data_IF_650529278761
#
_entry.id   IF_650529278761
#
_cell.length_a   1.000
_cell.length_b   1.000
_cell.length_c   1.000
_cell.angle_alpha   90.00
_cell.angle_beta   90.00
_cell.angle_gamma   90.00
#
_symmetry.space_group_name_H-M   'P 1'
#
loop_
_entity.id
_entity.type
_entity.pdbx_description
1 polymer ?
#
# COMPACT_ATOMS: atom_id res chain seq x y z
N UNK A 1 -0.96 -12.67 14.56
CA UNK A 1 -2.24 -12.29 15.07
C UNK A 1 -2.43 -11.60 13.84
N UNK A 2 -3.90 -12.30 13.93
CA UNK A 2 -4.97 -11.87 11.94
C UNK A 2 -6.01 -10.49 13.27
N UNK A 3 -6.37 -9.49 12.75
CA UNK A 3 -7.09 -8.55 12.96
C UNK A 3 -8.10 -8.36 11.20
N UNK A 4 -9.42 -8.44 11.68
CA UNK A 4 -10.61 -8.20 10.77
C UNK A 4 -11.04 -7.25 11.26
N UNK A 5 -11.18 -5.92 9.86
CA UNK A 5 -12.24 -4.55 10.61
C UNK A 5 -13.04 -5.05 9.59
N UNK A 6 -14.71 -4.85 9.90
CA UNK A 6 -15.57 -4.92 8.77
C UNK A 6 -15.63 -3.69 8.37
N UNK A 7 -15.62 -3.17 7.36
CA UNK A 7 -16.45 -2.12 6.25
C UNK A 7 -18.04 -2.17 5.91
N UNK A 8 -18.08 -1.46 4.93
CA UNK A 8 -19.73 -0.77 5.22
C UNK A 8 -20.20 0.86 5.31
N UNK A 9 -21.69 0.30 5.64
CA UNK A 9 -21.87 1.49 6.48
C UNK A 9 -21.34 3.10 5.77
N UNK A 10 -20.99 3.93 7.06
CA UNK A 10 -20.62 5.00 6.09
C UNK A 10 -19.30 4.59 5.11
N UNK A 11 -19.13 3.85 5.18
CA UNK A 11 -17.55 3.79 4.17
C UNK A 11 -17.93 3.31 2.67
N UNK A 12 -19.31 2.87 2.81
CA UNK A 12 -20.25 2.65 1.49
C UNK A 12 -20.64 3.88 0.94
N UNK A 13 -21.10 4.80 2.06
CA UNK A 13 -21.46 6.26 1.22
C UNK A 13 -20.51 7.20 1.13
N UNK A 14 -19.15 6.55 1.26
CA UNK A 14 -17.62 7.80 0.33
C UNK A 14 -17.23 7.09 -0.64
N UNK A 15 -17.12 8.02 -1.71
CA UNK A 15 -16.64 7.75 -3.21
C UNK A 15 -15.16 7.36 -2.93
N UNK A 16 -15.10 6.06 -3.88
CA UNK A 16 -13.67 5.73 -4.11
C UNK A 16 -12.67 6.70 -4.19
N UNK A 17 -13.11 8.44 -4.87
CA UNK A 17 -12.52 9.59 -5.56
C UNK A 17 -12.86 10.57 -4.90
N UNK A 18 -13.42 10.38 -3.44
CA UNK A 18 -13.16 11.49 -2.84
C UNK A 18 -12.40 11.78 -1.94
N UNK A 19 -11.64 10.80 -1.57
CA UNK A 19 -10.07 10.60 -0.67
C UNK A 19 -9.28 9.88 -0.81
N UNK A 20 -7.94 10.24 -1.39
CA UNK A 20 -7.04 9.33 -1.93
C UNK A 20 -6.97 7.95 -1.18
N UNK A 21 -7.75 7.78 -0.03
CA UNK A 21 -7.71 5.97 0.06
C UNK A 21 -9.11 5.48 -0.73
N UNK A 22 -8.73 4.21 -1.11
CA UNK A 22 -10.11 3.89 -2.18
C UNK A 22 -10.94 2.87 -1.89
N UNK A 23 -10.16 2.48 -0.95
CA UNK A 23 -11.36 1.12 -0.58
C UNK A 23 -12.66 1.33 0.19
N UNK A 24 -13.08 1.48 -0.49
CA UNK A 24 -14.86 1.98 -0.49
C UNK A 24 -15.94 1.07 -0.88
N UNK A 25 -17.40 1.34 -0.80
CA UNK A 25 -18.03 0.17 -1.52
C UNK A 25 -17.32 -0.91 -2.39
N UNK A 26 -18.21 -2.32 -1.81
CA UNK A 26 -17.39 -3.44 -2.77
C UNK A 26 -15.94 -3.81 -1.58
N UNK A 27 -15.66 -3.64 -0.54
CA UNK A 27 -15.26 -3.97 0.39
C UNK A 27 -15.41 -4.43 1.12
N UNK A 28 -15.16 -5.93 1.95
CA UNK A 28 -16.71 -6.41 2.80
C UNK A 28 -15.71 -5.90 4.34
N UNK A 29 -14.21 -6.12 4.02
CA UNK A 29 -13.05 -5.72 5.54
C UNK A 29 -12.02 -5.60 5.10
N UNK A 30 -11.38 -4.88 5.97
CA UNK A 30 -10.06 -5.36 6.27
C UNK A 30 -9.07 -6.18 6.62
N UNK A 31 -8.10 -6.67 6.40
CA UNK A 31 -7.47 -8.01 6.98
C UNK A 31 -5.92 -7.82 7.35
N UNK A 32 -5.25 -7.20 8.41
CA UNK A 32 -3.61 -7.44 8.78
C UNK A 32 -3.57 -8.77 9.39
N UNK A 33 -2.32 -9.03 9.32
CA UNK A 33 -1.62 -9.92 9.36
C UNK A 33 -0.62 -9.72 10.41
N UNK A 34 -0.14 -9.46 11.48
CA UNK A 34 0.95 -9.07 12.30
C UNK A 34 1.14 -10.24 13.21
N UNK A 35 3.16 -10.14 12.69
CA UNK A 35 4.03 -11.29 14.12
C UNK A 35 4.64 -9.92 14.86
N UNK A 36 4.43 -10.45 16.29
CA UNK A 36 5.37 -9.99 17.25
C UNK A 36 6.17 -10.80 17.76
N UNK A 37 7.13 -10.44 18.31
CA UNK A 37 8.46 -11.47 19.17
C UNK A 37 9.54 -10.61 19.76
N UNK A 38 10.22 -10.96 20.93
CA UNK A 38 10.94 -11.01 21.62
C UNK A 38 12.20 -11.21 21.64
N UNK A 39 12.78 -12.14 20.90
CA UNK A 39 14.29 -12.02 20.32
C UNK A 39 14.80 -11.61 19.36
N UNK A 40 16.09 -11.00 19.41
CA UNK A 40 16.37 -9.44 18.47
C UNK A 40 17.96 -10.12 17.75
N UNK A 41 17.39 -11.95 17.43
CA UNK A 41 18.46 -12.67 16.44
C UNK A 41 17.96 -12.67 15.01
N UNK A 42 18.79 -12.41 14.10
CA UNK A 42 18.68 -12.29 12.73
C UNK A 42 18.11 -13.89 12.25
N UNK A 43 17.85 -15.14 12.64
CA UNK A 43 17.89 -16.29 12.68
C UNK A 43 16.34 -16.12 12.79
N UNK A 44 15.23 -15.45 13.95
CA UNK A 44 13.98 -15.42 14.18
C UNK A 44 13.54 -14.17 13.50
N UNK A 45 13.93 -13.30 13.26
CA UNK A 45 13.81 -12.41 12.29
C UNK A 45 13.64 -13.22 10.81
N UNK A 46 14.56 -13.31 10.05
CA UNK A 46 13.88 -14.19 9.12
C UNK A 46 13.14 -15.61 8.90
N UNK A 47 12.91 -16.20 10.34
CA UNK A 47 11.94 -16.95 10.20
C UNK A 47 10.17 -16.40 9.93
N UNK A 48 10.78 -15.49 10.90
CA UNK A 48 8.93 -14.72 11.59
C UNK A 48 8.27 -14.20 9.81
N UNK A 49 9.76 -13.63 9.14
CA UNK A 49 9.27 -12.51 7.95
C UNK A 49 8.81 -13.47 6.80
N UNK A 50 9.33 -14.82 6.86
CA UNK A 50 9.54 -15.86 6.21
C UNK A 50 7.81 -16.69 5.99
N UNK A 51 7.78 -16.78 7.32
CA UNK A 51 6.03 -17.00 7.85
C UNK A 51 5.30 -16.30 6.99
N UNK A 52 5.59 -14.65 7.36
CA UNK A 52 4.15 -13.36 7.33
C UNK A 52 4.52 -13.84 5.62
N UNK A 53 5.18 -14.08 4.64
CA UNK A 53 5.49 -13.99 3.23
C UNK A 53 4.65 -15.44 2.93
N UNK A 54 4.73 -16.56 3.34
CA UNK A 54 3.97 -17.50 3.01
C UNK A 54 2.57 -17.58 3.51
N UNK A 55 2.29 -16.88 4.19
CA UNK A 55 0.44 -16.46 4.83
C UNK A 55 0.35 -15.80 3.79
N UNK A 56 0.62 -14.88 3.45
CA UNK A 56 0.37 -13.39 2.31
C UNK A 56 0.12 -14.01 0.96
N UNK A 57 1.19 -15.07 0.95
CA UNK A 57 1.11 -16.15 -0.84
C UNK A 57 0.01 -16.81 -0.64
N UNK A 58 -0.51 -17.70 0.32
CA UNK A 58 -0.89 -18.23 0.68
C UNK A 58 -3.27 -17.77 0.82
N UNK A 59 -2.85 -16.54 0.87
CA UNK A 59 -3.85 -15.78 0.54
C UNK A 59 -4.33 -15.01 -0.45
N UNK A 60 -3.51 -15.00 -1.26
CA UNK A 60 -3.62 -14.54 -2.35
C UNK A 60 -4.98 -14.78 -3.52
N UNK A 61 -5.56 -16.17 -3.18
CA UNK A 61 -6.85 -16.49 -3.98
C UNK A 61 -8.31 -15.81 -3.01
N UNK A 62 -8.01 -15.59 -2.18
CA UNK A 62 -9.08 -14.89 -0.96
C UNK A 62 -9.37 -13.68 -1.14
N UNK A 63 -8.28 -13.47 -1.13
CA UNK A 63 -8.65 -11.58 -1.21
C UNK A 63 -8.41 -10.45 -2.39
N UNK A 64 -8.71 -9.38 -2.53
CA UNK A 64 -8.15 -8.69 -3.57
C UNK A 64 -7.52 -8.90 -4.75
N UNK A 65 -7.82 -9.08 -5.95
CA UNK A 65 -6.80 -9.36 -7.27
C UNK A 65 -7.00 -8.23 -8.01
N UNK A 66 -5.42 -7.91 -9.01
CA UNK A 66 -5.31 -7.25 -10.15
C UNK A 66 -6.10 -5.48 -9.90
N UNK A 67 -5.30 -4.50 -8.98
CA UNK A 67 -3.92 -5.19 -8.53
C UNK A 67 -4.71 -5.50 -6.49
N UNK A 68 -3.59 -6.08 -6.07
CA UNK A 68 -4.26 -6.62 -4.72
C UNK A 68 -3.88 -5.80 -4.05
N UNK A 69 -5.02 -4.87 -3.15
CA UNK A 69 -5.03 -3.73 -2.13
C UNK A 69 -4.53 -3.80 -1.13
N UNK A 70 -3.70 -2.55 -0.85
CA UNK A 70 -2.99 -2.51 0.62
C UNK A 70 -3.68 -1.33 0.97
N UNK A 71 -3.18 -1.23 2.53
CA UNK A 71 -4.13 0.51 3.28
C UNK A 71 -2.09 1.09 3.16
N UNK A 72 -1.83 1.86 3.37
CA UNK A 72 -0.65 3.14 3.39
C UNK A 72 -0.14 2.77 4.63
N UNK A 73 -0.68 2.93 5.82
CA UNK A 73 -0.61 3.20 6.97
C UNK A 73 0.22 1.93 7.68
N UNK A 74 0.20 0.64 7.01
CA UNK A 74 0.45 -0.64 7.19
C UNK A 74 1.51 -0.60 6.22
N UNK A 75 2.47 0.13 5.92
CA UNK A 75 3.18 0.36 4.75
C UNK A 75 4.42 -0.90 4.75
N UNK A 76 4.33 -1.70 3.46
CA UNK A 76 4.64 -2.63 3.20
C UNK A 76 5.78 -2.28 1.99
N UNK A 77 7.56 -2.50 1.89
CA UNK A 77 8.27 -2.22 1.23
C UNK A 77 8.33 -3.59 0.08
N UNK A 78 7.56 -4.87 0.46
CA UNK A 78 7.79 -6.43 -0.18
C UNK A 78 6.96 -6.00 -1.92
N UNK A 79 6.07 -4.78 -1.30
CA UNK A 79 5.22 -4.62 -2.68
C UNK A 79 5.58 -3.47 -3.67
N UNK A 80 7.21 -3.47 -3.74
CA UNK A 80 8.16 -2.55 -4.29
C UNK A 80 8.43 -1.00 -3.46
N UNK A 81 9.36 -0.88 -4.35
CA UNK A 81 10.11 0.25 -3.44
C UNK A 81 10.85 1.21 -4.45
N UNK A 82 10.71 2.86 -4.56
CA UNK A 82 11.49 3.29 -5.22
C UNK A 82 12.62 3.53 -5.33
N UNK A 83 13.33 4.13 -6.66
CA UNK A 83 14.61 3.90 -6.96
C UNK A 83 15.74 4.92 -6.95
N UNK A 84 15.07 5.66 -5.23
CA UNK A 84 16.04 7.10 -4.95
C UNK A 84 15.16 8.19 -5.88
N UNK A 85 16.11 9.01 -6.11
CA UNK A 85 15.63 10.32 -6.84
C UNK A 85 15.11 10.19 -8.50
N UNK A 86 15.33 8.94 -8.72
CA UNK A 86 15.47 8.59 -10.53
C UNK A 86 13.92 7.48 -10.54
N UNK A 87 12.95 7.83 -9.46
CA UNK A 87 12.01 7.22 -10.00
C UNK A 87 11.14 7.82 -10.41
N UNK A 88 10.29 6.79 -11.59
CA UNK A 88 9.13 7.24 -12.74
C UNK A 88 8.17 7.32 -11.78
N UNK A 89 7.22 8.09 -12.46
CA UNK A 89 5.57 7.04 -12.27
C UNK A 89 5.27 5.81 -12.36
N UNK A 90 5.74 5.37 -13.56
CA UNK A 90 5.84 3.90 -13.92
C UNK A 90 6.22 2.80 -12.55
N UNK A 91 7.66 3.55 -12.82
CA UNK A 91 8.12 2.31 -11.47
C UNK A 91 7.10 2.54 -10.27
N UNK A 92 6.89 4.00 -9.66
CA UNK A 92 6.08 3.75 -8.63
C UNK A 92 4.68 3.02 -8.35
N UNK A 93 4.26 2.92 -9.76
CA UNK A 93 2.77 2.66 -9.99
C UNK A 93 2.44 1.05 -9.57
N UNK A 94 3.74 0.41 -9.58
CA UNK A 94 3.97 -1.20 -9.09
C UNK A 94 3.28 -1.32 -7.85
N UNK A 95 3.30 -0.47 -7.28
CA UNK A 95 2.97 -0.50 -5.37
C UNK A 95 1.94 0.61 -5.35
N UNK A 96 1.89 1.97 -5.70
CA UNK A 96 1.28 2.97 -5.82
C UNK A 96 -0.34 2.65 -6.17
N UNK A 97 -0.83 1.72 -7.29
CA UNK A 97 -2.44 1.19 -7.30
C UNK A 97 -2.59 0.81 -6.14
N UNK A 98 -1.82 -0.24 -5.39
CA UNK A 98 -2.07 -1.23 -4.39
C UNK A 98 -2.81 -0.73 -3.18
N UNK A 99 -1.99 0.74 -2.95
CA UNK A 99 -2.85 1.78 -2.03
C UNK A 99 -4.06 2.61 -2.73
N UNK A 100 -3.61 3.07 -3.19
CA UNK A 100 -4.73 4.30 -3.86
C UNK A 100 -5.23 4.22 -5.40
N UNK A 101 -5.32 2.93 -5.00
CA UNK A 101 -6.32 2.12 -6.69
C UNK A 101 -6.34 3.32 -8.05
N UNK A 102 -7.20 3.96 -8.52
CA UNK A 102 -7.37 5.02 -9.72
C UNK A 102 -6.44 6.25 -9.04
N UNK A 103 -7.01 6.41 -8.19
CA UNK A 103 -6.50 7.80 -7.20
C UNK A 103 -4.94 8.60 -7.62
N UNK A 104 -3.93 7.64 -7.44
CA UNK A 104 -2.69 7.41 -7.88
C UNK A 104 -2.05 8.40 -8.62
N UNK A 105 -2.61 8.40 -9.33
CA UNK A 105 -2.70 9.55 -10.79
C UNK A 105 -2.69 10.77 -10.14
N UNK A 106 -3.85 11.07 -9.57
CA UNK A 106 -4.26 12.46 -9.22
C UNK A 106 -3.11 13.12 -8.27
N UNK A 107 -2.43 12.05 -7.75
CA UNK A 107 -1.80 11.92 -6.28
C UNK A 107 -0.45 12.78 -6.71
N UNK A 108 -0.31 12.19 -8.01
CA UNK A 108 0.90 12.46 -8.57
C UNK A 108 1.30 13.37 -9.16
N UNK A 109 0.07 14.03 -9.95
CA UNK A 109 -0.14 14.97 -10.22
C UNK A 109 0.28 16.57 -9.14
N UNK A 110 -0.84 16.04 -7.81
CA UNK A 110 -0.81 17.09 -6.81
C UNK A 110 0.48 17.10 -6.68
N UNK A 111 1.18 15.90 -6.31
CA UNK A 111 2.79 16.04 -5.60
C UNK A 111 3.70 16.96 -6.93
N UNK A 112 3.37 16.95 -8.14
CA UNK A 112 3.76 17.77 -8.79
C UNK A 112 4.00 19.18 -8.80
N UNK A 113 2.87 19.67 -8.65
CA UNK A 113 2.33 21.07 -8.29
C UNK A 113 3.15 21.68 -7.01
N UNK A 114 3.05 21.26 -5.75
CA UNK A 114 3.49 21.20 -4.92
C UNK A 114 4.81 21.22 -4.44
N UNK A 115 6.07 20.20 -4.63
CA UNK A 115 6.54 19.47 -4.35
C UNK A 115 7.44 19.26 -6.01
N UNK A 116 7.81 19.60 -7.07
CA UNK A 116 8.52 19.54 -7.78
C UNK A 116 10.10 19.34 -8.01
N UNK A 117 10.73 19.50 -7.41
CA UNK A 117 12.01 19.03 -6.75
C UNK A 117 12.31 18.08 -6.49
N UNK A 118 10.71 17.08 -5.34
CA UNK A 118 10.42 15.91 -4.92
C UNK A 118 11.37 15.86 -3.79
N UNK A 119 11.63 17.50 -3.21
CA UNK A 119 12.07 17.28 -1.77
C UNK A 119 11.95 15.78 -0.58
N UNK A 120 9.94 16.01 -0.44
CA UNK A 120 9.70 15.23 0.39
C UNK A 120 9.61 14.04 -0.15
N UNK A 121 10.46 13.09 0.00
CA UNK A 121 10.54 11.93 -0.77
C UNK A 121 11.08 10.43 0.31
N UNK A 122 10.89 9.50 0.55
CA UNK A 122 10.82 7.98 0.88
C UNK A 122 10.58 6.87 0.55
N UNK A 123 10.98 5.88 0.06
CA UNK A 123 11.06 4.73 -0.71
C UNK A 123 9.84 4.01 -1.11
N UNK A 124 8.93 4.94 -0.94
CA UNK A 124 7.41 4.64 -1.20
C UNK A 124 6.56 6.06 -0.99
N UNK A 125 7.57 7.15 -1.71
CA UNK A 125 6.51 8.59 -2.27
C UNK A 125 5.96 8.47 -3.17
N UNK A 126 5.12 8.98 -3.52
CA UNK A 126 4.78 9.47 -4.80
C UNK A 126 5.43 10.42 -5.77
N UNK A 127 5.86 9.83 -6.49
CA UNK A 127 6.81 10.95 -7.22
C UNK A 127 6.17 11.93 -8.14
N UNK A 128 6.54 12.94 -8.31
CA UNK A 128 5.42 14.13 -8.73
C UNK A 128 5.61 13.52 -10.17
N UNK A 129 4.57 13.94 -10.79
CA UNK A 129 3.98 14.14 -12.40
C UNK A 129 4.02 15.46 -12.81
N UNK A 130 5.26 15.98 -13.47
CA UNK A 130 4.85 17.20 -14.05
C UNK A 130 4.54 16.87 -15.44
N UNK A 131 3.21 17.63 -16.01
CA UNK A 131 2.73 17.33 -17.05
C UNK A 131 2.69 18.96 -17.98
#
# INVERSE_FOLDING_TARGET
MMIMEPLGGKMYEIGETDTPFPHRRGNLYSIQYMVKWRVKEIEEMEKHVRWMRLLYSYMRVYVSGSPRGAYLNYRDLDLGMNKGSNTSFEDAKLWGIRYFGSNFKKLAMVKGKIDPTNFFRNEQSVPPLVV
#
